data_IF_650636596327
#
_entry.id   IF_650636596327
#
_cell.length_a   1.000
_cell.length_b   1.000
_cell.length_c   1.000
_cell.angle_alpha   90.00
_cell.angle_beta   90.00
_cell.angle_gamma   90.00
#
_symmetry.space_group_name_H-M   'P 1'
#
loop_
_entity.id
_entity.type
_entity.pdbx_description
1 polymer ?
#
# COMPACT_ATOMS: atom_id res chain seq x y z
N UNK A 1 8.26 -1.83 -20.89
CA UNK A 1 8.88 -2.82 -20.06
C UNK A 1 9.09 -3.13 -18.65
N UNK A 2 9.06 -1.61 -17.68
CA UNK A 2 8.93 -1.78 -16.39
C UNK A 2 7.05 -1.61 -15.90
N UNK A 3 6.46 -1.39 -16.64
CA UNK A 3 4.74 -1.57 -16.31
C UNK A 3 4.86 -3.55 -15.98
N UNK A 4 5.14 -3.52 -17.19
CA UNK A 4 5.15 -5.66 -17.13
C UNK A 4 4.93 -5.92 -15.79
N UNK A 5 6.97 -5.79 -15.50
CA UNK A 5 7.85 -6.21 -14.41
C UNK A 5 7.04 -6.17 -13.01
N UNK A 6 6.26 -4.91 -12.85
CA UNK A 6 5.87 -4.16 -11.86
C UNK A 6 4.70 -4.65 -11.91
N UNK A 7 3.73 -5.02 -12.84
CA UNK A 7 2.31 -5.72 -12.91
C UNK A 7 2.56 -7.52 -11.89
N UNK A 8 3.76 -8.08 -12.80
CA UNK A 8 3.89 -9.44 -12.72
C UNK A 8 4.36 -9.58 -10.89
N UNK A 9 4.87 -8.85 -10.57
CA UNK A 9 5.37 -8.87 -8.99
C UNK A 9 4.03 -8.66 -8.52
N UNK A 10 3.73 -7.79 -8.53
CA UNK A 10 1.83 -7.22 -7.62
C UNK A 10 1.09 -8.34 -7.92
N UNK A 11 0.88 -9.07 -8.84
CA UNK A 11 0.03 -9.88 -9.61
C UNK A 11 0.25 -11.41 -8.84
N UNK A 12 1.83 -11.70 -8.45
CA UNK A 12 2.07 -12.93 -8.27
C UNK A 12 1.78 -13.44 -6.70
N UNK A 13 0.99 -12.86 -5.79
CA UNK A 13 0.33 -13.60 -4.98
C UNK A 13 -0.53 -13.86 -4.63
N UNK A 14 -1.84 -13.47 -6.29
CA UNK A 14 -3.00 -14.33 -6.35
C UNK A 14 -2.88 -15.20 -7.43
N UNK A 15 -1.91 -15.44 -7.59
CA UNK A 15 -0.98 -16.20 -8.94
C UNK A 15 -0.73 -17.50 -7.71
N UNK A 16 0.26 -17.55 -6.77
CA UNK A 16 0.04 -18.35 -5.54
C UNK A 16 -0.92 -18.69 -5.06
N UNK A 17 -2.56 -17.98 -5.15
CA UNK A 17 -3.17 -18.15 -4.19
C UNK A 17 -3.51 -17.69 -2.66
N UNK A 18 -2.54 -16.50 -2.70
CA UNK A 18 -2.27 -16.06 -1.19
C UNK A 18 -3.50 -15.00 -0.90
N UNK A 19 -4.22 -14.23 -2.35
CA UNK A 19 -5.11 -13.37 -1.95
C UNK A 19 -5.66 -13.60 -3.60
N UNK A 20 -7.16 -12.94 -3.32
CA UNK A 20 -8.21 -12.87 -4.68
C UNK A 20 -7.32 -11.67 -5.09
N UNK A 21 -6.91 -10.69 -4.63
CA UNK A 21 -6.83 -9.36 -5.30
C UNK A 21 -5.33 -8.78 -4.40
N UNK A 22 -4.66 -8.06 -5.47
CA UNK A 22 -3.45 -8.23 -5.31
C UNK A 22 -3.04 -6.73 -3.76
N UNK A 23 -4.32 -5.81 -4.01
CA UNK A 23 -4.38 -5.00 -2.67
C UNK A 23 -4.55 -5.43 -1.14
N UNK A 24 -4.90 -7.08 -1.51
CA UNK A 24 -4.83 -7.66 -0.24
C UNK A 24 -3.76 -8.53 0.39
N UNK A 25 -2.88 -8.48 -0.13
CA UNK A 25 -1.83 -8.99 0.04
C UNK A 25 -0.54 -7.75 1.04
N UNK A 26 0.14 -7.96 1.84
CA UNK A 26 0.34 -6.67 2.54
C UNK A 26 1.86 -5.95 2.03
N UNK A 27 2.40 -7.31 1.24
CA UNK A 27 3.76 -6.79 0.64
C UNK A 27 3.48 -6.55 -1.34
N UNK A 28 2.59 -6.14 -1.37
CA UNK A 28 2.27 -5.21 -3.06
C UNK A 28 2.46 -4.36 -2.69
N UNK A 29 3.10 -3.91 -4.17
CA UNK A 29 3.56 -2.26 -3.96
C UNK A 29 2.88 -1.26 -4.69
N UNK A 30 1.43 -1.87 -5.30
CA UNK A 30 0.36 -1.47 -5.75
C UNK A 30 -0.63 -0.95 -4.48
N UNK A 31 -0.86 -1.73 -3.41
CA UNK A 31 -1.86 -1.40 -2.30
C UNK A 31 -1.45 -0.42 -1.78
N UNK A 32 0.11 -0.51 -1.34
CA UNK A 32 0.83 0.69 -0.66
C UNK A 32 1.19 1.89 -1.20
N UNK A 33 1.03 1.94 -2.61
CA UNK A 33 0.69 3.44 -4.02
C UNK A 33 -0.65 3.74 -2.79
N UNK A 34 -1.60 3.02 -3.40
CA UNK A 34 -2.98 3.35 -2.92
C UNK A 34 -2.92 3.89 -1.60
N UNK A 35 -2.30 3.54 -0.41
CA UNK A 35 -2.86 3.94 0.90
C UNK A 35 -2.18 5.46 0.78
N UNK A 36 -1.76 5.15 -0.27
CA UNK A 36 -0.39 6.95 -0.22
C UNK A 36 -1.66 8.12 -0.61
N UNK A 37 -2.70 7.56 -1.58
CA UNK A 37 -3.42 8.66 -2.41
C UNK A 37 -4.29 9.43 -1.86
N UNK A 38 -4.37 9.25 -0.55
CA UNK A 38 -5.55 10.31 0.55
C UNK A 38 -4.38 11.44 1.28
N UNK A 39 -2.54 10.87 1.50
CA UNK A 39 -2.26 11.75 1.98
C UNK A 39 -1.53 13.15 1.53
N UNK A 40 -2.05 13.29 0.56
CA UNK A 40 -1.68 14.57 -0.13
C UNK A 40 -2.87 15.74 1.00
N UNK A 41 -1.90 16.32 1.90
CA UNK A 41 -2.41 17.66 2.42
C UNK A 41 -1.76 18.53 1.74
N UNK A 42 -2.34 19.63 0.99
CA UNK A 42 -1.74 20.96 0.43
C UNK A 42 -0.53 21.56 1.61
N UNK A 43 0.47 21.29 0.93
CA UNK A 43 0.97 22.48 1.97
C UNK A 43 2.70 21.62 2.01
N UNK A 44 3.35 22.00 1.20
CA UNK A 44 5.07 22.07 1.04
C UNK A 44 5.44 23.43 0.28
N UNK A 45 5.89 24.09 1.24
CA UNK A 45 6.42 25.34 0.21
C UNK A 45 7.77 24.48 0.17
N UNK A 46 8.25 25.26 -1.21
CA UNK A 46 8.92 24.84 -2.79
C UNK A 46 10.75 24.72 -1.91
N UNK A 47 10.80 24.91 -0.48
CA UNK A 47 12.37 25.37 -0.31
C UNK A 47 12.59 24.14 0.59
N UNK A 48 13.30 23.21 0.06
CA UNK A 48 13.67 21.75 0.42
C UNK A 48 14.46 21.01 -0.48
N UNK A 49 15.82 22.12 -0.89
CA UNK A 49 16.77 20.80 -1.58
C UNK A 49 17.09 19.80 -0.28
N UNK A 50 15.69 18.78 -0.14
CA UNK A 50 15.66 17.83 0.42
C UNK A 50 16.58 16.85 -0.19
N UNK A 51 17.50 15.94 0.59
CA UNK A 51 18.11 14.75 -0.10
C UNK A 51 17.10 13.99 -0.44
N UNK A 52 17.08 13.24 -1.74
CA UNK A 52 16.47 12.48 -2.48
C UNK A 52 16.78 11.12 -1.47
N UNK A 53 15.34 11.09 -0.47
CA UNK A 53 15.42 9.95 0.53
C UNK A 53 14.70 8.92 -0.06
N UNK A 54 15.37 7.96 0.57
CA UNK A 54 14.99 6.37 -0.15
C UNK A 54 13.74 6.20 0.29
N UNK A 55 12.41 7.40 0.47
CA UNK A 55 11.28 6.50 0.47
C UNK A 55 10.51 7.15 -0.07
N UNK A 56 11.16 7.09 -1.71
CA UNK A 56 10.75 7.12 -3.00
C UNK A 56 9.57 5.99 -3.52
N UNK A 57 8.91 4.96 -1.83
CA UNK A 57 9.33 3.40 -2.21
C UNK A 57 8.38 3.05 -3.42
N UNK A 58 6.86 3.12 -3.04
CA UNK A 58 6.34 2.31 -4.32
C UNK A 58 5.02 3.52 -4.85
N UNK A 59 4.86 4.35 -4.53
CA UNK A 59 4.40 5.51 -5.05
C UNK A 59 4.99 6.35 -5.98
N UNK A 60 6.56 6.93 -5.76
CA UNK A 60 7.10 7.62 -6.98
C UNK A 60 7.95 6.64 -7.51
N UNK A 61 8.13 5.21 -7.35
CA UNK A 61 8.26 3.75 -8.15
C UNK A 61 7.20 4.12 -9.01
N UNK A 62 5.84 4.40 -9.37
CA UNK A 62 4.79 4.04 -9.52
C UNK A 62 4.35 4.78 -10.68
N UNK A 63 4.59 6.57 -10.48
CA UNK A 63 4.68 7.48 -11.06
C UNK A 63 5.94 7.72 -12.18
N UNK A 64 6.62 6.66 -11.89
CA UNK A 64 8.22 6.68 -12.58
C UNK A 64 8.22 5.58 -13.63
N UNK A 65 7.66 4.24 -12.88
CA UNK A 65 7.16 2.83 -13.97
C UNK A 65 6.04 3.66 -15.21
N UNK A 66 5.04 4.37 -15.19
CA UNK A 66 4.02 5.03 -15.78
C UNK A 66 4.61 6.17 -16.68
N UNK A 67 5.68 7.40 -16.36
CA UNK A 67 5.91 8.65 -16.47
C UNK A 67 5.58 8.46 -17.99
N UNK A 68 5.69 7.77 -19.00
CA UNK A 68 5.86 8.02 -20.44
C UNK A 68 4.07 7.93 -21.10
N UNK A 69 2.89 7.15 -19.97
CA UNK A 69 1.77 6.76 -20.47
C UNK A 69 0.86 7.83 -19.79
N UNK A 70 1.57 8.82 -18.58
CA UNK A 70 0.36 9.71 -18.25
C UNK A 70 -0.02 10.96 -18.88
N UNK A 71 -1.03 11.67 -19.08
CA UNK A 71 -1.69 12.65 -19.43
C UNK A 71 -0.87 13.72 -18.89
N UNK A 72 -0.31 15.02 -19.49
CA UNK A 72 0.07 15.87 -18.97
C UNK A 72 -0.54 16.59 -18.01
N UNK A 73 -0.45 16.72 -16.43
CA UNK A 73 -1.21 16.97 -15.16
C UNK A 73 -1.40 15.69 -14.77
N UNK A 74 -1.32 14.85 -15.04
CA UNK A 74 -2.15 13.13 -14.30
C UNK A 74 -0.98 12.84 -13.21
N UNK A 75 -1.69 12.91 -12.01
CA UNK A 75 -1.46 12.27 -11.10
C UNK A 75 -1.54 11.24 -10.70
N UNK A 76 -0.91 10.54 -9.22
CA UNK A 76 -1.01 8.83 -8.93
C UNK A 76 -2.16 8.27 -9.24
N UNK A 77 -3.05 8.76 -9.15
CA UNK A 77 -4.42 8.40 -9.58
C UNK A 77 -4.62 7.58 -10.75
N UNK A 78 -4.22 8.19 -11.57
CA UNK A 78 -4.34 7.15 -13.22
C UNK A 78 -2.88 6.84 -13.18
N UNK A 79 -2.15 6.79 -12.64
CA UNK A 79 -0.72 5.59 -12.44
C UNK A 79 -1.57 4.53 -12.26
N UNK A 80 -2.84 4.31 -10.68
CA UNK A 80 -3.09 4.10 -9.90
C UNK A 80 -3.80 2.59 -10.67
N UNK A 81 -4.92 3.50 -11.24
CA UNK A 81 -5.64 2.84 -12.57
C UNK A 81 -5.16 2.21 -13.64
N UNK A 82 -4.28 2.89 -14.19
CA UNK A 82 -3.53 2.24 -15.57
C UNK A 82 -2.70 1.04 -15.16
N UNK A 83 -2.19 1.17 -13.55
CA UNK A 83 -1.56 -0.05 -13.70
C UNK A 83 -2.31 -1.11 -13.39
N UNK A 84 -3.41 -1.08 -12.07
CA UNK A 84 -4.84 -2.00 -11.86
C UNK A 84 -5.40 -2.88 -13.36
N UNK A 85 -5.49 -1.78 -14.56
CA UNK A 85 -5.65 -2.46 -15.55
C UNK A 85 -4.75 -3.25 -16.24
N UNK A 86 -3.62 -2.72 -16.19
CA UNK A 86 -2.84 -3.78 -16.36
C UNK A 86 -2.88 -4.87 -15.21
N UNK A 87 -2.41 -5.20 -13.94
CA UNK A 87 -2.75 -6.35 -13.60
C UNK A 87 -3.41 -7.44 -14.06
N UNK A 88 -4.92 -6.93 -13.88
CA UNK A 88 -6.51 -7.75 -14.02
C UNK A 88 -6.08 -8.01 -15.64
N UNK A 89 -5.89 -7.27 -16.62
CA UNK A 89 -5.43 -8.00 -18.11
C UNK A 89 -4.30 -8.57 -18.00
N UNK A 90 -3.25 -8.60 -17.26
CA UNK A 90 -2.68 -10.07 -17.34
C UNK A 90 -3.10 -11.36 -16.34
N UNK A 91 -3.60 -10.79 -15.44
CA UNK A 91 -4.47 -12.24 -14.85
C UNK A 91 -5.23 -12.51 -15.70
N UNK A 92 -6.27 -12.12 -16.54
CA UNK A 92 -7.38 -12.69 -17.63
C UNK A 92 -6.63 -13.14 -18.52
N UNK A 93 -5.21 -13.12 -19.06
CA UNK A 93 -4.89 -13.28 -20.30
C UNK A 93 -3.86 -14.81 -19.42
N UNK A 94 -3.83 -15.41 -18.30
CA UNK A 94 -3.18 -16.26 -17.56
C UNK A 94 -3.49 -17.48 -18.03
N UNK A 95 -2.95 -18.09 -18.54
CA UNK A 95 -3.13 -20.21 -18.99
C UNK A 95 -3.88 -20.69 -17.47
N UNK A 96 -4.94 -21.76 -17.50
CA UNK A 96 -4.92 -22.19 -16.47
C UNK A 96 -5.89 -21.74 -15.55
N UNK A 97 -6.74 -20.59 -16.15
CA UNK A 97 -7.57 -20.26 -14.95
C UNK A 97 -8.75 -20.86 -15.79
N UNK A 98 -9.71 -20.97 -14.06
CA UNK A 98 -10.88 -20.97 -14.64
C UNK A 98 -12.10 -20.14 -14.95
N UNK A 99 -13.08 -20.19 -15.69
CA UNK A 99 -14.14 -19.63 -16.02
C UNK A 99 -14.43 -18.32 -15.45
N UNK A 100 -14.71 -18.88 -14.00
CA UNK A 100 -15.14 -18.05 -12.94
C UNK A 100 -13.71 -17.11 -12.64
N UNK A 101 -13.11 -17.29 -12.20
CA UNK A 101 -11.30 -16.84 -12.16
C UNK A 101 -11.34 -15.41 -13.41
N UNK A 102 -11.22 -16.21 -14.60
CA UNK A 102 -11.19 -15.08 -15.92
C UNK A 102 -12.55 -14.32 -15.72
N UNK A 103 -13.23 -14.71 -15.52
CA UNK A 103 -14.71 -13.74 -15.49
C UNK A 103 -14.48 -12.83 -14.40
N UNK A 104 -13.79 -13.42 -13.23
CA UNK A 104 -13.70 -11.66 -12.03
C UNK A 104 -12.86 -10.97 -13.01
N UNK A 105 -11.46 -11.11 -13.31
CA UNK A 105 -10.43 -10.29 -13.39
C UNK A 105 -11.16 -9.53 -14.67
N UNK A 106 -12.34 -10.50 -15.93
CA UNK A 106 -12.88 -9.32 -17.10
C UNK A 106 -13.34 -8.59 -16.44
N UNK A 107 -14.47 -8.82 -15.04
CA UNK A 107 -15.27 -7.74 -14.82
C UNK A 107 -14.56 -6.71 -14.04
N UNK A 108 -13.52 -6.73 -13.34
CA UNK A 108 -12.57 -5.84 -12.75
C UNK A 108 -12.43 -4.44 -13.93
N UNK A 109 -11.73 -4.98 -14.81
CA UNK A 109 -11.47 -4.44 -16.21
C UNK A 109 -12.53 -3.57 -16.94
N UNK A 110 -14.19 -4.12 -17.16
CA UNK A 110 -14.89 -4.03 -17.80
C UNK A 110 -16.17 -2.72 -17.03
N UNK A 111 -16.15 -3.31 -15.97
CA UNK A 111 -17.16 -2.37 -15.05
C UNK A 111 -16.55 -1.22 -14.18
N UNK A 112 -15.29 -2.11 -13.65
CA UNK A 112 -14.59 -0.75 -12.57
C UNK A 112 -13.27 -0.20 -12.93
N UNK A 113 -13.03 -0.48 -14.72
CA UNK A 113 -11.88 0.51 -15.27
C UNK A 113 -10.45 0.61 -13.94
N UNK A 114 -10.80 -0.47 -13.49
CA UNK A 114 -9.14 -0.10 -11.98
C UNK A 114 -9.69 1.04 -11.46
N UNK A 115 -10.84 1.45 -10.99
CA UNK A 115 -11.18 1.68 -9.64
C UNK A 115 -10.95 1.53 -8.25
N UNK A 116 -10.77 1.95 -7.47
CA UNK A 116 -10.97 1.71 -6.09
C UNK A 116 -11.78 2.53 -5.50
N UNK A 117 -13.27 2.15 -4.74
CA UNK A 117 -13.73 2.68 -3.82
C UNK A 117 -13.71 3.43 -2.69
N UNK A 118 -13.37 4.60 -2.16
CA UNK A 118 -12.37 5.39 -0.99
C UNK A 118 -12.51 4.14 0.14
N UNK A 119 -13.35 3.78 0.31
CA UNK A 119 -13.32 2.81 1.52
C UNK A 119 -12.45 1.88 1.44
N UNK A 120 -12.56 1.11 0.31
CA UNK A 120 -11.26 0.17 -0.28
C UNK A 120 -9.84 1.14 -0.01
N UNK A 121 -9.84 2.35 -0.51
CA UNK A 121 -8.32 2.45 -0.70
C UNK A 121 -8.28 3.25 1.32
N UNK A 122 -9.36 3.55 2.10
CA UNK A 122 -8.90 4.17 3.38
C UNK A 122 -8.85 2.38 3.93
N UNK A 123 -9.06 1.67 3.46
CA UNK A 123 -8.67 -0.36 4.40
C UNK A 123 -7.54 0.05 3.80
N UNK A 124 -6.68 0.14 2.51
CA UNK A 124 -5.33 -0.36 1.92
C UNK A 124 -4.12 1.12 3.19
N UNK A 125 -4.44 1.86 3.14
CA UNK A 125 -4.53 2.44 4.55
C UNK A 125 -4.50 2.38 5.88
N UNK A 126 -5.40 1.39 6.32
CA UNK A 126 -5.19 0.86 7.38
C UNK A 126 -4.20 -0.26 7.53
N UNK A 127 -4.62 -0.96 6.56
CA UNK A 127 -3.61 -2.49 6.34
C UNK A 127 -2.13 -1.99 6.57
N UNK A 128 -1.80 -0.88 6.20
CA UNK A 128 -0.88 -0.28 5.90
C UNK A 128 -0.32 0.16 6.71
N UNK A 129 -0.89 0.66 7.95
CA UNK A 129 -0.61 1.59 9.10
C UNK A 129 -0.81 0.66 10.38
N UNK A 130 -1.24 -0.42 10.08
CA UNK A 130 -1.07 -1.22 11.00
C UNK A 130 -0.05 -2.54 11.48
N UNK A 131 1.09 -2.01 10.37
CA UNK A 131 2.39 -2.30 10.98
C UNK A 131 3.25 -2.08 12.54
N UNK A 132 2.12 -1.43 12.95
CA UNK A 132 2.63 -0.88 14.41
C UNK A 132 1.86 -2.45 15.20
N UNK A 133 1.05 -3.63 15.08
CA UNK A 133 0.75 -4.61 15.59
C UNK A 133 -0.57 -4.03 16.43
N UNK A 134 -0.39 -3.00 17.69
CA UNK A 134 -1.36 -2.13 18.38
C UNK A 134 -1.00 -0.96 17.70
N UNK A 135 -2.21 -0.55 17.94
CA UNK A 135 -2.18 0.91 17.61
C UNK A 135 -3.34 1.37 18.61
N UNK A 136 -3.21 2.41 19.07
CA UNK A 136 -4.06 3.22 19.54
C UNK A 136 -3.07 5.11 20.92
N UNK A 137 -4.10 5.15 21.78
CA UNK A 137 -3.11 5.96 22.87
C UNK A 137 -2.01 5.59 23.46
N UNK A 138 -1.00 6.16 23.93
CA UNK A 138 0.49 5.78 24.62
C UNK A 138 0.12 4.85 25.54
N UNK A 139 -1.26 5.40 26.56
CA UNK A 139 -1.78 4.27 27.79
C UNK A 139 -2.25 2.95 26.97
N UNK A 140 -3.44 3.01 26.03
CA UNK A 140 -3.51 1.39 25.57
C UNK A 140 -2.27 0.81 25.22
N UNK A 141 -1.86 1.52 24.17
CA UNK A 141 -0.61 0.51 23.69
C UNK A 141 0.40 -0.07 24.65
N UNK A 142 0.47 0.72 25.73
CA UNK A 142 1.20 0.66 27.17
C UNK A 142 0.92 -0.73 27.55
N UNK A 143 -0.46 -0.60 27.66
CA UNK A 143 -1.38 -1.98 28.53
C UNK A 143 -1.05 -3.20 27.61
N UNK A 144 -0.53 -3.24 26.49
CA UNK A 144 -0.20 -4.35 26.00
C UNK A 144 1.09 -4.90 25.65
N UNK A 145 2.24 -4.47 26.56
CA UNK A 145 3.54 -4.40 26.09
C UNK A 145 4.36 -5.20 27.04
N UNK A 146 3.63 -5.72 28.31
CA UNK A 146 4.06 -6.85 29.13
C UNK A 146 3.45 -8.62 28.10
N UNK A 147 2.21 -8.33 28.03
CA UNK A 147 1.12 -9.95 27.09
C UNK A 147 2.79 -9.83 26.12
N UNK A 148 2.69 -8.77 25.16
CA UNK A 148 3.22 -8.92 23.81
C UNK A 148 5.28 -9.31 24.21
N UNK A 149 5.26 -9.04 25.12
CA UNK A 149 6.81 -9.27 25.83
C UNK A 149 6.70 -10.79 25.57
N UNK A 150 6.11 -11.28 26.45
CA UNK A 150 5.83 -12.40 26.74
C UNK A 150 5.58 -13.34 25.79
N UNK A 151 4.44 -13.14 24.84
CA UNK A 151 3.98 -13.78 23.16
C UNK A 151 5.56 -14.36 22.62
N UNK A 152 6.24 -12.98 22.73
CA UNK A 152 7.27 -12.71 21.42
C UNK A 152 8.58 -13.58 22.21
N UNK A 153 8.83 -14.04 23.41
CA UNK A 153 9.89 -13.90 24.06
C UNK A 153 10.99 -13.22 24.19
N UNK A 154 10.58 -11.81 24.19
CA UNK A 154 11.30 -11.16 24.61
C UNK A 154 12.24 -10.73 26.12
N UNK A 155 13.74 -10.43 25.64
CA UNK A 155 14.30 -9.94 27.08
C UNK A 155 13.48 -8.81 27.73
N UNK A 156 13.42 -7.89 27.00
CA UNK A 156 13.06 -6.37 27.57
C UNK A 156 11.28 -6.45 26.73
N UNK A 157 10.35 -5.33 27.46
CA UNK A 157 9.13 -4.97 26.61
C UNK A 157 9.55 -3.63 25.68
N UNK A 158 8.92 -3.74 24.75
CA UNK A 158 8.54 -3.33 23.67
C UNK A 158 9.07 -1.72 23.66
N UNK A 159 9.32 -1.03 23.06
CA UNK A 159 8.66 0.72 23.48
C UNK A 159 7.43 0.78 22.56
N UNK A 160 6.83 1.85 23.20
CA UNK A 160 5.76 2.75 22.30
C UNK A 160 6.49 3.38 21.81
N UNK A 161 5.57 3.32 20.25
CA UNK A 161 6.06 4.47 19.18
C UNK A 161 5.22 5.11 18.75
N UNK A 162 5.42 6.45 18.95
CA UNK A 162 4.70 7.91 18.50
C UNK A 162 4.95 7.55 17.19
N UNK A 163 3.58 7.66 16.25
CA UNK A 163 3.14 7.73 14.68
C UNK A 163 3.95 8.92 14.01
N UNK A 164 4.57 8.43 13.03
CA UNK A 164 5.19 10.15 12.54
C UNK A 164 4.28 10.50 11.36
N UNK A 165 3.92 11.86 11.55
CA UNK A 165 2.59 12.83 11.04
C UNK A 165 1.92 13.35 12.12
N UNK A 166 0.76 14.01 11.40
CA UNK A 166 -0.28 14.91 11.91
C UNK A 166 -1.50 13.34 12.09
N UNK A 167 -1.05 12.98 13.43
CA UNK A 167 -1.84 11.70 13.81
C UNK A 167 -2.62 11.65 15.19
N UNK A 168 -3.32 12.77 15.68
CA UNK A 168 -3.38 13.12 16.88
C UNK A 168 -3.01 12.10 17.94
N UNK A 169 -1.66 12.21 18.15
CA UNK A 169 -0.92 11.35 19.29
C UNK A 169 -0.63 10.12 19.33
N UNK A 170 -1.46 9.57 18.41
CA UNK A 170 -1.35 7.91 18.17
C UNK A 170 0.04 7.09 17.93
N UNK A 171 -0.35 5.89 18.88
CA UNK A 171 1.30 5.62 19.48
C UNK A 171 1.10 3.63 18.91
N UNK A 172 2.07 3.27 18.11
CA UNK A 172 2.02 1.72 17.88
C UNK A 172 3.24 1.24 18.83
N UNK A 173 2.62 -0.28 18.50
CA UNK A 173 4.02 -1.23 19.83
C UNK A 173 4.83 -1.41 18.94
N UNK A 174 5.19 -1.60 17.79
CA UNK A 174 6.43 -1.90 16.75
C UNK A 174 6.52 -0.73 16.05
N UNK A 175 7.98 0.01 16.29
CA UNK A 175 8.14 0.72 15.42
C UNK A 175 7.88 0.93 14.04
N UNK A 176 7.27 1.59 13.13
CA UNK A 176 6.86 1.42 11.48
C UNK A 176 8.40 1.59 10.81
N UNK A 177 8.57 0.92 9.94
CA UNK A 177 9.55 0.98 8.91
C UNK A 177 9.53 2.27 8.80
N UNK A 178 10.71 3.04 8.68
CA UNK A 178 10.82 4.52 9.17
C UNK A 178 9.98 4.71 7.51
N UNK A 179 9.59 6.35 7.41
CA UNK A 179 8.65 7.03 6.28
C UNK A 179 7.59 5.73 6.33
N UNK A 180 6.37 5.53 6.63
CA UNK A 180 5.57 4.69 6.10
C UNK A 180 4.64 5.59 5.43
N UNK A 181 4.52 6.96 5.92
CA UNK A 181 3.73 8.03 5.66
C UNK A 181 4.41 9.37 5.72
N UNK A 182 4.30 9.86 4.67
CA UNK A 182 5.13 11.13 4.28
C UNK A 182 5.86 10.91 2.54
#
# INVERSE_FOLDING_TARGET
>A
PLQTMAAYIDLNPVRAGLVEDPKDYRFCGYAEAVAALGSVSSGGTEDSKSKVDARMGCRAGLLHVWSDHLSSGAGLAEALMQHRQLIFGQRAADAGLSEGERAAALKMLNEEGGQLPKSVMLRCRVRYFTDGAILGSAEFVRGFTGAWQMERGRKHPPKVNAMRGDWGGLTVIQGLRRQVFG
#
